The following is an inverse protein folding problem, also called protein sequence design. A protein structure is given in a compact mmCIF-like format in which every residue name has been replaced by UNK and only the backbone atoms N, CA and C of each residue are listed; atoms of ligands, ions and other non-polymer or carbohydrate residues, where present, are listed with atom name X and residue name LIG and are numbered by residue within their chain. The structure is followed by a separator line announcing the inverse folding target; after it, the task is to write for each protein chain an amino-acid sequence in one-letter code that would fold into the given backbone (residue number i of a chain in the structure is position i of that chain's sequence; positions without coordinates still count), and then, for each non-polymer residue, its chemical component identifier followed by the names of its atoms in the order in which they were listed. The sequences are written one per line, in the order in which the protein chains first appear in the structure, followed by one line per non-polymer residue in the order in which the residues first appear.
data_IF_197814198826
#
_entry.id   IF_197814198826
#
_cell.length_a   1.000
_cell.length_b   1.000
_cell.length_c   1.000
_cell.angle_alpha   90.00
_cell.angle_beta   90.00
_cell.angle_gamma   90.00
#
_symmetry.space_group_name_H-M   'P 1'
#
loop_
_entity.id
_entity.type
_entity.pdbx_description
1 polymer ?
2 non-polymer ?
3 non-polymer ?
4 non-polymer ?
5 water ?
#
# COMPACT_ATOMS: atom_id res chain seq x y z
N UNK A 1 -9.37 12.13 12.36
CA UNK A 1 -8.74 11.18 11.37
C UNK A 1 -9.68 10.06 10.90
N UNK A 2 -10.38 9.43 11.86
CA UNK A 2 -11.41 8.43 11.56
C UNK A 2 -12.68 9.04 10.96
N UNK A 3 -12.97 10.30 11.31
CA UNK A 3 -14.16 11.01 10.81
C UNK A 3 -14.00 11.38 9.33
N UNK A 4 -15.09 11.23 8.58
CA UNK A 4 -15.09 11.44 7.12
C UNK A 4 -15.93 12.65 6.70
N UNK A 5 -15.54 13.29 5.60
CA UNK A 5 -16.35 14.33 4.96
C UNK A 5 -17.50 13.70 4.16
N UNK A 6 -18.40 14.54 3.65
CA UNK A 6 -19.58 14.06 2.90
C UNK A 6 -19.26 13.43 1.53
N UNK A 7 -18.18 13.88 0.88
CA UNK A 7 -17.74 13.29 -0.39
C UNK A 7 -17.23 11.85 -0.22
N UNK A 8 -16.46 11.63 0.84
CA UNK A 8 -15.96 10.28 1.19
C UNK A 8 -17.09 9.34 1.65
N UNK A 9 -18.04 9.89 2.40
CA UNK A 9 -19.21 9.13 2.87
C UNK A 9 -20.13 8.71 1.71
N UNK A 10 -20.32 9.62 0.76
CA UNK A 10 -21.12 9.36 -0.46
C UNK A 10 -20.52 8.27 -1.34
N UNK A 11 -19.20 8.35 -1.56
CA UNK A 11 -18.48 7.38 -2.40
C UNK A 11 -18.43 5.98 -1.80
N UNK A 12 -18.25 5.90 -0.49
CA UNK A 12 -18.22 4.62 0.23
C UNK A 12 -19.60 3.96 0.25
N UNK A 13 -20.64 4.78 0.41
CA UNK A 13 -22.03 4.31 0.30
C UNK A 13 -22.36 3.86 -1.13
N UNK A 14 -21.83 4.57 -2.12
CA UNK A 14 -22.01 4.21 -3.54
C UNK A 14 -21.31 2.89 -3.90
N UNK A 15 -20.12 2.66 -3.35
CA UNK A 15 -19.40 1.39 -3.54
C UNK A 15 -20.19 0.20 -2.98
N UNK A 16 -20.73 0.36 -1.77
CA UNK A 16 -21.48 -0.71 -1.08
C UNK A 16 -22.81 -1.03 -1.79
N UNK A 17 -23.51 0.02 -2.22
CA UNK A 17 -24.75 -0.13 -3.00
C UNK A 17 -24.53 -0.95 -4.28
N UNK A 18 -23.44 -0.67 -4.99
CA UNK A 18 -23.06 -1.44 -6.19
C UNK A 18 -22.64 -2.88 -5.85
N UNK A 19 -21.89 -3.03 -4.75
CA UNK A 19 -21.43 -4.34 -4.26
C UNK A 19 -22.58 -5.28 -3.85
N UNK A 20 -23.63 -4.71 -3.26
CA UNK A 20 -24.82 -5.48 -2.86
C UNK A 20 -25.54 -6.15 -4.05
N UNK A 21 -25.45 -5.53 -5.22
CA UNK A 21 -26.03 -6.09 -6.46
C UNK A 21 -25.27 -7.30 -7.03
N UNK A 22 -24.01 -7.48 -6.65
CA UNK A 22 -23.11 -8.45 -7.30
C UNK A 22 -23.45 -9.90 -6.95
N UNK A 23 -23.60 -10.18 -5.66
CA UNK A 23 -23.87 -11.54 -5.18
C UNK A 23 -22.61 -12.40 -5.15
N UNK A 24 -22.79 -13.71 -5.28
CA UNK A 24 -21.70 -14.68 -5.15
C UNK A 24 -20.81 -14.69 -6.40
N UNK A 25 -19.51 -14.47 -6.20
CA UNK A 25 -18.55 -14.42 -7.31
C UNK A 25 -18.22 -15.82 -7.82
N UNK A 26 -18.30 -16.01 -9.13
CA UNK A 26 -17.99 -17.29 -9.79
C UNK A 26 -17.00 -17.09 -10.93
N UNK A 27 -16.21 -18.12 -11.19
CA UNK A 27 -15.10 -18.09 -12.15
C UNK A 27 -15.53 -17.72 -13.58
N UNK A 28 -16.60 -18.34 -14.06
CA UNK A 28 -17.11 -18.10 -15.43
C UNK A 28 -17.80 -16.75 -15.63
N UNK A 29 -18.11 -16.03 -14.56
CA UNK A 29 -18.73 -14.70 -14.66
C UNK A 29 -17.73 -13.55 -14.89
N UNK A 30 -16.47 -13.88 -15.18
CA UNK A 30 -15.41 -12.89 -15.43
C UNK A 30 -14.84 -12.97 -16.85
N UNK A 31 -14.66 -11.80 -17.48
CA UNK A 31 -14.01 -11.66 -18.78
C UNK A 31 -12.74 -10.82 -18.61
N UNK A 32 -11.62 -11.29 -19.15
CA UNK A 32 -10.34 -10.58 -19.10
C UNK A 32 -10.36 -9.34 -20.00
N UNK A 33 -10.01 -8.18 -19.44
CA UNK A 33 -9.84 -6.94 -20.21
C UNK A 33 -8.37 -6.76 -20.52
N UNK A 34 -7.54 -6.74 -19.48
CA UNK A 34 -6.10 -6.56 -19.64
C UNK A 34 -5.30 -7.05 -18.43
N UNK A 35 -4.00 -7.26 -18.64
CA UNK A 35 -3.06 -7.56 -17.56
C UNK A 35 -2.60 -6.26 -16.92
N UNK A 36 -2.73 -6.16 -15.60
CA UNK A 36 -2.31 -4.96 -14.86
C UNK A 36 -0.86 -5.04 -14.37
N UNK A 37 -0.42 -6.24 -14.00
CA UNK A 37 0.98 -6.48 -13.61
C UNK A 37 1.16 -7.61 -12.61
N UNK A 38 2.31 -8.28 -12.67
CA UNK A 38 2.65 -9.36 -11.74
C UNK A 38 3.07 -8.80 -10.38
N UNK A 39 2.30 -9.10 -9.34
CA UNK A 39 2.51 -8.55 -7.99
C UNK A 39 3.08 -9.56 -7.00
N UNK A 40 2.54 -9.57 -5.77
CA UNK A 40 2.97 -10.51 -4.72
C UNK A 40 2.47 -11.93 -4.99
N UNK A 41 3.30 -12.73 -5.66
CA UNK A 41 3.00 -14.14 -5.89
C UNK A 41 1.79 -14.45 -6.74
N UNK A 42 1.49 -13.57 -7.70
CA UNK A 42 0.33 -13.76 -8.58
C UNK A 42 0.09 -12.61 -9.56
N UNK A 43 -0.58 -12.93 -10.66
CA UNK A 43 -0.87 -11.96 -11.72
C UNK A 43 -2.22 -11.28 -11.47
N UNK A 44 -2.23 -9.95 -11.53
CA UNK A 44 -3.46 -9.17 -11.37
C UNK A 44 -3.96 -8.75 -12.75
N UNK A 45 -5.23 -9.05 -13.03
CA UNK A 45 -5.90 -8.69 -14.28
C UNK A 45 -6.98 -7.64 -14.02
N UNK A 46 -7.17 -6.75 -14.98
CA UNK A 46 -8.38 -5.93 -15.05
C UNK A 46 -9.44 -6.81 -15.70
N UNK A 47 -10.59 -6.96 -15.04
CA UNK A 47 -11.65 -7.86 -15.51
C UNK A 47 -13.02 -7.19 -15.46
N UNK A 48 -13.93 -7.67 -16.30
CA UNK A 48 -15.35 -7.29 -16.24
C UNK A 48 -16.12 -8.42 -15.56
N UNK A 49 -16.90 -8.08 -14.53
CA UNK A 49 -17.90 -9.00 -13.98
C UNK A 49 -19.13 -8.93 -14.89
N UNK A 50 -19.26 -9.91 -15.78
CA UNK A 50 -20.22 -9.87 -16.90
C UNK A 50 -21.69 -9.66 -16.48
N UNK A 51 -22.17 -10.38 -15.44
CA UNK A 51 -23.56 -10.21 -15.01
C UNK A 51 -23.87 -8.79 -14.51
N UNK A 52 -23.07 -8.27 -13.59
CA UNK A 52 -23.28 -6.94 -13.01
C UNK A 52 -22.75 -5.79 -13.89
N UNK A 53 -21.85 -6.10 -14.82
CA UNK A 53 -21.19 -5.08 -15.65
C UNK A 53 -20.08 -4.29 -14.95
N UNK A 54 -19.77 -4.66 -13.71
CA UNK A 54 -18.75 -3.96 -12.91
C UNK A 54 -17.35 -4.35 -13.33
N UNK A 55 -16.50 -3.35 -13.54
CA UNK A 55 -15.06 -3.57 -13.73
C UNK A 55 -14.45 -3.84 -12.35
N UNK A 56 -13.53 -4.80 -12.31
CA UNK A 56 -12.83 -5.17 -11.07
C UNK A 56 -11.35 -5.43 -11.35
N UNK A 57 -10.59 -5.53 -10.26
CA UNK A 57 -9.21 -6.01 -10.30
C UNK A 57 -9.20 -7.41 -9.68
N UNK A 58 -8.68 -8.39 -10.41
CA UNK A 58 -8.69 -9.79 -10.00
C UNK A 58 -7.26 -10.34 -9.91
N UNK A 59 -6.82 -10.67 -8.69
CA UNK A 59 -5.52 -11.30 -8.46
C UNK A 59 -5.72 -12.81 -8.34
N UNK A 60 -4.98 -13.57 -9.15
CA UNK A 60 -5.02 -15.04 -9.13
C UNK A 60 -3.76 -15.61 -8.48
N UNK A 61 -3.94 -16.33 -7.37
CA UNK A 61 -2.83 -16.95 -6.64
C UNK A 61 -2.86 -18.46 -6.92
N UNK A 62 -1.94 -18.91 -7.78
CA UNK A 62 -1.85 -20.32 -8.15
C UNK A 62 -1.29 -21.17 -7.01
N UNK A 63 -2.13 -22.07 -6.47
CA UNK A 63 -1.73 -23.00 -5.41
C UNK A 63 -2.43 -24.35 -5.56
N UNK A 64 -1.69 -25.43 -5.32
CA UNK A 64 -2.22 -26.79 -5.30
C UNK A 64 -2.47 -27.19 -3.85
N UNK A 65 -3.72 -27.08 -3.41
CA UNK A 65 -4.12 -27.38 -2.02
C UNK A 65 -5.48 -28.07 -1.94
N UNK A 66 -5.69 -28.81 -0.86
CA UNK A 66 -6.91 -29.60 -0.66
C UNK A 66 -8.11 -28.72 -0.31
N UNK A 67 -9.36 -29.24 -0.48
CA UNK A 67 -10.58 -28.50 -0.10
C UNK A 67 -10.64 -27.96 1.34
N UNK A 68 -9.98 -28.64 2.28
CA UNK A 68 -9.90 -28.19 3.67
C UNK A 68 -9.17 -26.85 3.81
N UNK A 69 -7.97 -26.79 3.22
CA UNK A 69 -7.09 -25.61 3.31
C UNK A 69 -7.68 -24.40 2.59
N UNK A 70 -8.10 -24.59 1.34
CA UNK A 70 -8.60 -23.49 0.50
C UNK A 70 -9.90 -22.86 1.03
N UNK A 71 -10.83 -23.69 1.52
CA UNK A 71 -12.07 -23.19 2.12
C UNK A 71 -11.84 -22.41 3.42
N UNK A 72 -10.76 -22.72 4.14
CA UNK A 72 -10.34 -21.95 5.32
C UNK A 72 -9.78 -20.58 4.93
N UNK A 73 -9.09 -20.52 3.79
CA UNK A 73 -8.57 -19.25 3.26
C UNK A 73 -9.71 -18.31 2.83
N UNK A 74 -10.75 -18.85 2.20
CA UNK A 74 -11.89 -18.05 1.74
C UNK A 74 -12.68 -17.45 2.92
N UNK A 75 -12.89 -18.21 4.00
CA UNK A 75 -13.58 -17.69 5.19
C UNK A 75 -12.73 -16.66 5.97
N UNK A 76 -11.41 -16.83 5.97
CA UNK A 76 -10.49 -15.85 6.58
C UNK A 76 -10.45 -14.51 5.82
N UNK A 77 -10.59 -14.57 4.50
CA UNK A 77 -10.67 -13.37 3.66
C UNK A 77 -12.00 -12.59 3.80
N UNK A 78 -13.03 -13.19 4.40
CA UNK A 78 -14.34 -12.53 4.57
C UNK A 78 -14.33 -11.28 5.45
N UNK A 79 -13.31 -11.14 6.31
CA UNK A 79 -13.14 -9.92 7.12
C UNK A 79 -12.94 -8.65 6.27
N UNK A 80 -12.40 -8.82 5.05
CA UNK A 80 -12.25 -7.71 4.10
C UNK A 80 -13.56 -7.04 3.68
N UNK A 81 -14.69 -7.76 3.79
CA UNK A 81 -16.03 -7.18 3.64
C UNK A 81 -16.32 -6.08 4.66
N UNK A 82 -15.78 -6.24 5.88
CA UNK A 82 -15.95 -5.28 6.98
C UNK A 82 -14.98 -4.08 6.91
N UNK A 83 -13.89 -4.19 6.15
CA UNK A 83 -12.89 -3.12 6.06
C UNK A 83 -13.35 -2.02 5.09
N UNK A 84 -14.26 -1.18 5.59
CA UNK A 84 -14.87 -0.11 4.80
C UNK A 84 -14.26 1.25 5.16
N UNK A 85 -13.45 1.79 4.25
CA UNK A 85 -12.69 3.02 4.50
C UNK A 85 -12.28 3.72 3.20
N UNK A 86 -12.27 5.07 3.17
CA UNK A 86 -11.72 5.78 2.01
C UNK A 86 -10.22 5.55 1.71
N UNK A 87 -9.47 5.04 2.69
CA UNK A 87 -8.03 4.78 2.54
C UNK A 87 -7.68 3.28 2.48
N UNK A 88 -8.69 2.46 2.24
CA UNK A 88 -8.53 1.01 2.07
C UNK A 88 -9.25 0.60 0.78
N UNK A 89 -8.56 -0.19 -0.05
CA UNK A 89 -9.09 -0.64 -1.34
C UNK A 89 -10.29 -1.56 -1.10
N UNK A 90 -11.36 -1.34 -1.87
CA UNK A 90 -12.60 -2.08 -1.73
C UNK A 90 -12.48 -3.53 -2.12
N UNK A 91 -13.21 -4.38 -1.40
CA UNK A 91 -13.20 -5.83 -1.56
C UNK A 91 -14.58 -6.27 -2.07
N UNK A 92 -14.60 -7.05 -3.15
CA UNK A 92 -15.83 -7.63 -3.70
C UNK A 92 -16.08 -9.05 -3.23
N UNK A 93 -15.02 -9.86 -3.21
CA UNK A 93 -15.11 -11.25 -2.78
C UNK A 93 -13.90 -12.08 -3.13
N UNK A 94 -13.90 -13.33 -2.66
CA UNK A 94 -12.82 -14.28 -2.92
C UNK A 94 -13.37 -15.68 -3.11
N UNK A 95 -12.73 -16.44 -4.00
CA UNK A 95 -13.13 -17.82 -4.30
C UNK A 95 -11.96 -18.64 -4.85
N UNK A 96 -12.15 -19.95 -4.87
CA UNK A 96 -11.19 -20.89 -5.45
C UNK A 96 -11.77 -21.48 -6.73
N UNK A 97 -10.89 -21.72 -7.72
CA UNK A 97 -11.29 -22.34 -8.98
C UNK A 97 -10.09 -22.89 -9.75
N UNK A 98 -10.05 -24.21 -9.92
CA UNK A 98 -9.07 -24.90 -10.78
C UNK A 98 -7.61 -24.53 -10.48
N UNK A 99 -7.17 -24.87 -9.28
CA UNK A 99 -5.77 -24.69 -8.87
C UNK A 99 -5.31 -23.28 -8.58
N UNK A 100 -6.25 -22.36 -8.31
CA UNK A 100 -5.90 -20.96 -8.04
C UNK A 100 -6.97 -20.19 -7.25
N UNK A 101 -6.53 -19.59 -6.14
CA UNK A 101 -7.37 -18.66 -5.36
C UNK A 101 -7.49 -17.36 -6.13
N UNK A 102 -8.69 -16.79 -6.14
CA UNK A 102 -8.94 -15.48 -6.75
C UNK A 102 -9.38 -14.48 -5.68
N UNK A 103 -8.81 -13.27 -5.75
CA UNK A 103 -9.18 -12.17 -4.86
C UNK A 103 -9.62 -11.01 -5.73
N UNK A 104 -10.90 -10.63 -5.62
CA UNK A 104 -11.50 -9.60 -6.46
C UNK A 104 -11.70 -8.31 -5.67
N UNK A 105 -11.17 -7.22 -6.23
CA UNK A 105 -11.05 -5.95 -5.53
C UNK A 105 -11.55 -4.79 -6.40
N UNK A 106 -11.62 -3.61 -5.79
CA UNK A 106 -11.87 -2.35 -6.49
C UNK A 106 -10.71 -2.05 -7.44
N UNK A 107 -11.02 -1.75 -8.70
CA UNK A 107 -9.99 -1.37 -9.67
C UNK A 107 -9.57 0.08 -9.45
N UNK A 108 -8.25 0.29 -9.33
CA UNK A 108 -7.66 1.62 -9.12
C UNK A 108 -6.91 2.02 -10.39
N UNK A 109 -7.52 2.89 -11.20
CA UNK A 109 -7.00 3.17 -12.55
C UNK A 109 -5.60 3.83 -12.64
N UNK A 110 -5.15 4.44 -11.53
CA UNK A 110 -3.80 5.00 -11.43
C UNK A 110 -2.70 3.98 -11.15
N UNK A 111 -3.08 2.74 -10.84
CA UNK A 111 -2.13 1.68 -10.49
C UNK A 111 -1.52 1.87 -9.12
N UNK A 112 -0.39 1.21 -8.88
CA UNK A 112 0.36 1.33 -7.62
C UNK A 112 1.42 2.43 -7.72
N UNK A 113 1.96 2.84 -6.57
CA UNK A 113 2.95 3.93 -6.52
C UNK A 113 4.37 3.56 -6.99
N UNK A 114 4.71 2.27 -7.01
CA UNK A 114 5.95 1.83 -7.65
C UNK A 114 5.89 2.05 -9.17
N UNK A 115 4.70 1.84 -9.75
CA UNK A 115 4.47 2.11 -11.18
C UNK A 115 4.47 3.62 -11.48
N UNK A 116 3.81 4.40 -10.61
CA UNK A 116 3.75 5.85 -10.75
C UNK A 116 5.14 6.49 -10.60
N UNK A 117 5.92 5.98 -9.64
CA UNK A 117 7.29 6.43 -9.40
C UNK A 117 8.19 6.18 -10.61
N UNK A 118 8.10 4.95 -11.14
CA UNK A 118 8.86 4.54 -12.32
C UNK A 118 8.54 5.41 -13.55
N UNK A 119 7.29 5.87 -13.61
CA UNK A 119 6.82 6.81 -14.64
C UNK A 119 7.30 8.23 -14.35
N UNK A 120 7.12 8.68 -13.10
CA UNK A 120 7.45 10.05 -12.67
C UNK A 120 8.95 10.35 -12.56
N UNK A 121 9.74 9.32 -12.25
CA UNK A 121 11.14 9.49 -11.88
C UNK A 121 11.24 9.69 -10.38
N UNK A 122 10.76 10.84 -9.91
CA UNK A 122 10.53 11.07 -8.48
C UNK A 122 9.26 11.89 -8.24
N UNK A 123 8.67 11.73 -7.06
CA UNK A 123 7.36 12.33 -6.73
C UNK A 123 7.56 13.59 -5.87
N UNK A 124 6.84 14.69 -6.20
CA UNK A 124 7.05 15.93 -5.43
C UNK A 124 6.63 15.85 -3.96
N UNK A 125 7.32 16.62 -3.11
CA UNK A 125 7.06 16.65 -1.67
C UNK A 125 5.58 16.83 -1.29
N UNK A 126 4.93 17.81 -1.92
CA UNK A 126 3.51 18.11 -1.67
C UNK A 126 2.57 16.95 -2.04
N UNK A 127 2.91 16.23 -3.10
CA UNK A 127 2.19 15.01 -3.49
C UNK A 127 2.40 13.93 -2.42
N UNK A 128 3.64 13.76 -1.97
CA UNK A 128 3.98 12.80 -0.90
C UNK A 128 3.38 13.16 0.46
N UNK A 129 3.04 14.43 0.66
CA UNK A 129 2.26 14.87 1.82
C UNK A 129 0.87 14.26 1.84
N UNK A 130 0.20 14.25 0.70
CA UNK A 130 -1.11 13.60 0.55
C UNK A 130 -1.01 12.08 0.66
N UNK A 131 0.04 11.50 0.10
CA UNK A 131 0.33 10.06 0.26
C UNK A 131 0.50 9.71 1.74
N UNK A 132 1.26 10.54 2.46
CA UNK A 132 1.50 10.32 3.90
C UNK A 132 0.22 10.34 4.74
N UNK A 133 -0.64 11.33 4.49
CA UNK A 133 -1.95 11.45 5.17
C UNK A 133 -2.78 10.17 4.99
N UNK A 134 -2.85 9.69 3.75
CA UNK A 134 -3.65 8.52 3.40
C UNK A 134 -3.15 7.21 4.03
N UNK A 135 -1.82 7.03 4.06
CA UNK A 135 -1.23 5.84 4.68
C UNK A 135 -1.46 5.85 6.19
N UNK A 136 -1.24 7.00 6.85
CA UNK A 136 -1.48 7.13 8.29
C UNK A 136 -2.94 6.81 8.65
N UNK A 137 -3.88 7.43 7.92
CA UNK A 137 -5.31 7.23 8.15
C UNK A 137 -5.75 5.79 7.85
N UNK A 138 -5.20 5.21 6.78
CA UNK A 138 -5.42 3.80 6.45
C UNK A 138 -4.93 2.86 7.53
N UNK A 139 -3.72 3.12 8.05
CA UNK A 139 -3.17 2.35 9.18
C UNK A 139 -3.94 2.58 10.48
N UNK A 140 -4.37 3.81 10.71
CA UNK A 140 -5.21 4.15 11.87
C UNK A 140 -6.55 3.42 11.83
N UNK A 141 -7.16 3.31 10.64
CA UNK A 141 -8.42 2.61 10.47
C UNK A 141 -8.32 1.12 10.79
N UNK A 142 -7.33 0.46 10.21
CA UNK A 142 -7.08 -0.97 10.44
C UNK A 142 -6.81 -1.29 11.92
N UNK A 143 -6.10 -0.41 12.59
CA UNK A 143 -5.70 -0.60 13.99
C UNK A 143 -6.87 -0.32 14.94
N UNK A 144 -7.57 0.79 14.74
CA UNK A 144 -8.69 1.18 15.61
C UNK A 144 -9.94 0.32 15.41
N UNK A 145 -10.40 0.22 14.16
CA UNK A 145 -11.67 -0.45 13.86
C UNK A 145 -11.60 -1.98 13.75
N UNK A 146 -10.40 -2.53 13.55
CA UNK A 146 -10.23 -3.99 13.38
C UNK A 146 -9.12 -4.65 14.22
N UNK A 147 -8.35 -3.87 14.98
CA UNK A 147 -7.19 -4.38 15.75
C UNK A 147 -6.19 -5.13 14.85
N UNK A 148 -5.93 -4.55 13.68
CA UNK A 148 -5.10 -5.14 12.64
C UNK A 148 -3.98 -4.16 12.27
N UNK A 149 -2.79 -4.68 12.04
CA UNK A 149 -1.70 -3.92 11.40
C UNK A 149 -1.51 -4.41 9.97
N UNK A 150 -0.86 -3.61 9.14
CA UNK A 150 -0.71 -3.92 7.71
C UNK A 150 0.26 -5.09 7.48
N UNK A 151 1.47 -4.97 8.05
CA UNK A 151 2.57 -5.96 7.94
C UNK A 151 3.37 -5.92 6.62
N UNK A 152 2.96 -5.11 5.64
CA UNK A 152 3.62 -5.08 4.33
C UNK A 152 3.37 -3.78 3.57
N UNK A 153 3.66 -2.65 4.22
CA UNK A 153 3.61 -1.35 3.56
C UNK A 153 4.80 -1.25 2.60
N UNK A 154 4.50 -0.87 1.35
CA UNK A 154 5.51 -0.61 0.32
C UNK A 154 4.83 0.10 -0.86
N UNK A 155 5.59 0.75 -1.76
CA UNK A 155 4.98 1.48 -2.87
C UNK A 155 4.02 0.67 -3.76
N UNK A 156 4.32 -0.62 -3.97
CA UNK A 156 3.43 -1.51 -4.73
C UNK A 156 2.09 -1.81 -4.03
N UNK A 157 2.04 -1.67 -2.70
CA UNK A 157 0.80 -1.85 -1.92
C UNK A 157 0.03 -0.55 -1.62
N UNK A 158 0.45 0.57 -2.21
CA UNK A 158 -0.28 1.84 -2.12
C UNK A 158 -0.83 2.14 -3.53
N UNK A 159 -2.14 1.99 -3.69
CA UNK A 159 -2.81 2.18 -4.97
C UNK A 159 -3.48 3.55 -5.03
N UNK A 160 -3.57 4.10 -6.25
CA UNK A 160 -4.08 5.46 -6.48
C UNK A 160 -5.02 5.49 -7.69
N UNK A 161 -5.85 6.53 -7.78
CA UNK A 161 -6.77 6.68 -8.92
C UNK A 161 -7.02 8.12 -9.38
N UNK A 162 -7.70 8.24 -10.51
CA UNK A 162 -8.00 9.53 -11.16
C UNK A 162 -9.02 10.41 -10.43
N UNK A 163 -9.73 9.86 -9.43
CA UNK A 163 -10.58 10.66 -8.53
C UNK A 163 -9.78 11.29 -7.38
N UNK A 164 -8.48 11.03 -7.31
CA UNK A 164 -7.59 11.63 -6.32
C UNK A 164 -7.40 10.79 -5.06
N UNK A 165 -7.94 9.57 -5.06
CA UNK A 165 -7.94 8.70 -3.88
C UNK A 165 -6.62 7.94 -3.78
N UNK A 166 -6.17 7.72 -2.55
CA UNK A 166 -4.95 6.98 -2.24
C UNK A 166 -5.34 5.94 -1.19
N UNK A 167 -5.10 4.66 -1.50
CA UNK A 167 -5.61 3.54 -0.69
C UNK A 167 -4.55 2.45 -0.47
N UNK A 168 -4.67 1.75 0.67
CA UNK A 168 -3.82 0.61 0.99
C UNK A 168 -4.48 -0.72 0.63
N UNK A 169 -3.66 -1.70 0.25
CA UNK A 169 -4.09 -3.07 0.00
C UNK A 169 -3.06 -4.07 0.47
N UNK A 170 -3.42 -5.35 0.45
CA UNK A 170 -2.55 -6.48 0.83
C UNK A 170 -2.07 -6.43 2.29
N UNK A 171 -2.99 -6.08 3.18
CA UNK A 171 -2.74 -6.15 4.64
C UNK A 171 -3.05 -7.57 5.13
N UNK A 172 -2.37 -7.97 6.20
CA UNK A 172 -2.46 -9.33 6.73
C UNK A 172 -3.82 -9.68 7.32
N UNK A 173 -4.52 -10.61 6.68
CA UNK A 173 -5.84 -11.09 7.14
C UNK A 173 -5.95 -12.62 7.23
N UNK A 174 -5.40 -13.33 6.24
CA UNK A 174 -5.41 -14.80 6.19
C UNK A 174 -4.04 -15.37 6.55
N UNK A 175 -3.95 -16.01 7.72
CA UNK A 175 -2.74 -16.71 8.14
C UNK A 175 -2.41 -17.92 7.29
N UNK A 176 -3.45 -18.68 6.91
CA UNK A 176 -3.30 -19.88 6.08
C UNK A 176 -2.82 -19.58 4.66
N UNK A 177 -3.22 -18.44 4.10
CA UNK A 177 -2.77 -18.02 2.76
C UNK A 177 -1.26 -17.78 2.73
N UNK A 178 -0.74 -17.11 3.77
CA UNK A 178 0.70 -16.88 3.92
C UNK A 178 1.49 -18.19 4.11
N UNK A 179 0.90 -19.14 4.83
CA UNK A 179 1.48 -20.48 5.01
C UNK A 179 1.59 -21.23 3.68
N UNK A 180 0.49 -21.26 2.93
CA UNK A 180 0.42 -21.98 1.65
C UNK A 180 1.26 -21.35 0.53
N UNK A 181 1.29 -20.02 0.47
CA UNK A 181 2.14 -19.29 -0.49
C UNK A 181 3.63 -19.45 -0.22
N UNK A 182 4.01 -19.49 1.07
CA UNK A 182 5.40 -19.71 1.47
C UNK A 182 5.85 -21.13 1.20
N UNK A 186 8.37 -15.39 -0.07
CA UNK A 186 7.82 -14.99 -1.38
C UNK A 186 8.10 -13.51 -1.66
N UNK A 187 7.40 -12.62 -0.96
CA UNK A 187 7.50 -11.16 -1.19
C UNK A 187 8.78 -10.56 -0.63
N UNK A 188 9.11 -9.36 -1.11
CA UNK A 188 10.33 -8.66 -0.67
C UNK A 188 10.29 -8.30 0.82
N UNK A 189 11.43 -8.46 1.48
CA UNK A 189 11.61 -8.07 2.89
C UNK A 189 12.42 -6.77 3.02
N UNK A 190 12.73 -6.14 1.90
CA UNK A 190 13.58 -4.93 1.87
C UNK A 190 12.94 -3.68 2.47
N UNK A 191 11.63 -3.70 2.73
CA UNK A 191 10.93 -2.61 3.44
C UNK A 191 10.62 -2.93 4.90
N UNK A 192 11.07 -4.08 5.40
CA UNK A 192 10.81 -4.47 6.79
C UNK A 192 11.66 -3.68 7.76
N UNK A 193 11.11 -3.43 8.94
CA UNK A 193 11.79 -2.67 9.99
C UNK A 193 12.94 -3.49 10.58
N UNK A 194 13.98 -2.81 11.13
CA UNK A 194 15.12 -3.53 11.70
C UNK A 194 14.75 -4.51 12.81
N UNK A 195 13.79 -4.14 13.67
CA UNK A 195 13.33 -5.02 14.75
C UNK A 195 12.57 -6.26 14.26
N UNK A 196 11.87 -6.13 13.12
CA UNK A 196 11.25 -7.29 12.45
C UNK A 196 12.27 -8.23 11.81
N UNK A 197 13.32 -7.65 11.23
CA UNK A 197 14.44 -8.43 10.67
C UNK A 197 15.32 -9.07 11.77
N UNK A 198 15.28 -8.50 12.97
CA UNK A 198 15.91 -9.10 14.16
C UNK A 198 14.99 -10.08 14.93
N UNK A 199 13.73 -10.18 14.51
CA UNK A 199 12.77 -11.11 15.11
C UNK A 199 12.36 -10.77 16.54
N UNK A 200 12.32 -9.47 16.86
CA UNK A 200 12.04 -8.98 18.22
C UNK A 200 10.63 -8.33 18.27
N UNK A 201 10.33 -7.64 19.39
CA UNK A 201 9.03 -6.99 19.60
C UNK A 201 8.66 -5.99 18.49
N UNK A 202 7.75 -6.42 17.60
CA UNK A 202 7.26 -5.60 16.49
C UNK A 202 5.74 -5.38 16.57
N UNK A 203 5.30 -4.20 16.14
CA UNK A 203 3.91 -3.77 16.23
C UNK A 203 3.57 -2.87 15.03
N UNK A 204 2.53 -2.02 15.17
CA UNK A 204 2.21 -0.99 14.16
C UNK A 204 3.38 -0.03 13.85
N UNK A 205 4.28 0.14 14.82
CA UNK A 205 5.54 0.89 14.64
C UNK A 205 6.38 0.38 13.45
N UNK A 206 6.30 -0.93 13.20
CA UNK A 206 6.99 -1.56 12.07
C UNK A 206 6.48 -1.08 10.70
N UNK A 207 5.17 -0.83 10.59
CA UNK A 207 4.57 -0.24 9.38
C UNK A 207 5.00 1.20 9.15
N UNK A 208 5.24 1.93 10.25
CA UNK A 208 5.66 3.33 10.18
C UNK A 208 7.05 3.46 9.56
N UNK A 209 7.95 2.53 9.91
CA UNK A 209 9.27 2.43 9.26
C UNK A 209 9.11 2.25 7.76
N UNK A 210 8.30 1.25 7.39
CA UNK A 210 8.05 0.90 5.99
C UNK A 210 7.48 2.07 5.17
N UNK A 211 6.58 2.84 5.78
CA UNK A 211 6.07 4.07 5.18
C UNK A 211 7.20 5.08 4.99
N UNK A 212 7.93 5.35 6.07
CA UNK A 212 9.09 6.25 6.04
C UNK A 212 10.08 5.93 4.95
N UNK A 213 10.40 4.64 4.80
CA UNK A 213 11.36 4.19 3.79
C UNK A 213 10.79 4.33 2.37
N UNK A 214 9.53 3.93 2.20
CA UNK A 214 8.80 4.13 0.94
C UNK A 214 8.75 5.59 0.48
N UNK A 215 8.51 6.50 1.43
CA UNK A 215 8.45 7.94 1.14
C UNK A 215 9.79 8.50 0.69
N UNK A 216 10.87 8.02 1.31
CA UNK A 216 12.24 8.40 0.93
C UNK A 216 12.53 7.93 -0.51
N UNK A 217 12.19 6.68 -0.80
CA UNK A 217 12.36 6.12 -2.16
C UNK A 217 11.62 6.95 -3.20
N UNK A 218 10.35 7.20 -2.95
CA UNK A 218 9.50 7.99 -3.85
C UNK A 218 9.99 9.44 -4.00
N UNK A 219 10.54 10.00 -2.92
CA UNK A 219 11.07 11.36 -2.93
C UNK A 219 12.34 11.50 -3.78
N UNK A 220 13.29 10.56 -3.61
CA UNK A 220 14.59 10.61 -4.31
C UNK A 220 14.58 9.86 -5.66
N UNK A 221 13.63 8.97 -5.86
CA UNK A 221 13.46 8.23 -7.12
C UNK A 221 14.28 6.97 -7.21
N UNK A 222 14.60 6.40 -6.06
CA UNK A 222 15.51 5.25 -5.98
C UNK A 222 15.40 4.64 -4.58
N UNK A 223 15.41 3.31 -4.51
CA UNK A 223 15.43 2.63 -3.22
C UNK A 223 16.69 3.08 -2.45
N UNK A 224 16.52 3.69 -1.26
CA UNK A 224 17.59 4.51 -0.67
C UNK A 224 18.69 3.79 0.13
N UNK A 225 18.67 2.46 0.18
CA UNK A 225 19.69 1.68 0.90
C UNK A 225 20.48 0.85 -0.12
N UNK A 226 21.81 1.07 -0.24
CA UNK A 226 22.67 1.96 0.54
C UNK A 226 22.51 3.43 0.10
N UNK A 227 23.02 4.39 0.90
CA UNK A 227 22.83 5.81 0.53
C UNK A 227 23.51 6.20 -0.80
N UNK A 228 22.94 7.16 -1.55
CA UNK A 228 23.62 7.64 -2.75
C UNK A 228 24.88 8.46 -2.44
N UNK A 229 25.79 8.52 -3.41
CA UNK A 229 27.03 9.32 -3.28
C UNK A 229 26.72 10.81 -3.40
N UNK A 230 27.71 11.63 -3.05
CA UNK A 230 27.63 13.09 -3.22
C UNK A 230 27.51 13.48 -4.70
N UNK A 231 28.18 12.73 -5.57
CA UNK A 231 28.09 12.90 -7.02
C UNK A 231 26.73 12.45 -7.58
N UNK A 232 26.22 11.33 -7.06
CA UNK A 232 24.91 10.79 -7.46
C UNK A 232 23.75 11.70 -7.07
N UNK A 233 23.83 12.32 -5.89
CA UNK A 233 22.84 13.32 -5.45
C UNK A 233 22.83 14.57 -6.34
N UNK A 234 24.01 14.97 -6.83
CA UNK A 234 24.13 16.08 -7.79
C UNK A 234 23.52 15.72 -9.15
N UNK A 235 23.76 14.49 -9.60
CA UNK A 235 23.14 13.96 -10.83
C UNK A 235 21.63 13.75 -10.68
N UNK A 236 21.20 13.32 -9.49
CA UNK A 236 19.78 13.16 -9.17
C UNK A 236 19.08 14.52 -9.10
N UNK A 237 19.63 15.43 -8.31
CA UNK A 237 19.09 16.78 -8.12
C UNK A 237 20.03 17.83 -8.68
N UNK A 269 26.55 -3.97 -6.59
CA UNK A 269 25.16 -4.15 -6.18
C UNK A 269 25.03 -5.07 -4.97
N UNK A 270 24.31 -4.63 -3.94
CA UNK A 270 24.10 -5.43 -2.73
C UNK A 270 23.12 -6.56 -2.98
N UNK A 271 23.49 -7.77 -2.58
CA UNK A 271 22.55 -8.89 -2.53
C UNK A 271 21.52 -8.66 -1.43
N UNK A 272 20.36 -9.28 -1.55
CA UNK A 272 19.27 -9.08 -0.58
C UNK A 272 19.69 -9.36 0.87
N UNK A 273 20.48 -10.40 1.09
CA UNK A 273 21.02 -10.72 2.43
C UNK A 273 21.98 -9.66 2.97
N UNK A 274 22.84 -9.13 2.11
CA UNK A 274 23.71 -8.00 2.45
C UNK A 274 22.90 -6.73 2.73
N UNK A 275 21.80 -6.56 2.01
CA UNK A 275 20.91 -5.41 2.18
C UNK A 275 20.14 -5.44 3.50
N UNK A 276 19.58 -6.60 3.84
CA UNK A 276 18.85 -6.76 5.12
C UNK A 276 19.77 -6.63 6.34
N UNK A 277 21.03 -7.04 6.19
CA UNK A 277 22.05 -6.85 7.24
C UNK A 277 22.39 -5.37 7.42
N UNK A 278 22.46 -4.64 6.30
CA UNK A 278 22.68 -3.18 6.29
C UNK A 278 21.58 -2.44 7.08
N UNK A 279 20.33 -2.82 6.84
CA UNK A 279 19.16 -2.23 7.54
C UNK A 279 19.26 -2.39 9.06
N UNK A 280 19.67 -3.57 9.51
CA UNK A 280 19.79 -3.88 10.95
C UNK A 280 21.00 -3.18 11.60
N UNK A 281 22.13 -3.14 10.88
CA UNK A 281 23.42 -2.74 11.45
C UNK A 281 23.87 -1.29 11.22
N UNK A 282 23.46 -0.68 10.11
CA UNK A 282 23.89 0.68 9.74
C UNK A 282 22.82 1.73 10.08
N UNK A 283 23.20 3.04 10.08
CA UNK A 283 22.19 4.08 10.34
C UNK A 283 21.10 4.14 9.27
N UNK A 284 19.89 4.62 9.65
CA UNK A 284 18.77 4.62 8.72
C UNK A 284 18.95 5.67 7.60
N UNK A 285 18.24 5.49 6.47
CA UNK A 285 18.32 6.49 5.41
C UNK A 285 17.67 7.81 5.79
N UNK A 286 18.05 8.86 5.06
CA UNK A 286 17.49 10.20 5.24
C UNK A 286 17.33 10.85 3.87
N UNK A 287 16.47 11.86 3.81
CA UNK A 287 16.37 12.70 2.62
C UNK A 287 17.60 13.61 2.56
N UNK A 288 18.04 13.96 1.34
CA UNK A 288 19.12 14.95 1.22
C UNK A 288 18.63 16.35 1.63
N UNK A 289 19.55 17.15 2.19
CA UNK A 289 19.21 18.49 2.67
C UNK A 289 19.18 19.49 1.51
N UNK A 290 18.49 20.61 1.74
CA UNK A 290 18.38 21.69 0.75
C UNK A 290 17.17 21.57 -0.17
N UNK A 291 17.02 20.41 -0.80
CA UNK A 291 15.98 20.17 -1.82
C UNK A 291 14.58 19.82 -1.24
N UNK A 292 14.54 19.39 0.02
CA UNK A 292 13.27 19.16 0.74
C UNK A 292 13.18 20.04 1.98
N UNK A 293 11.94 20.33 2.40
CA UNK A 293 11.72 21.14 3.61
C UNK A 293 12.16 20.37 4.84
N UNK A 294 12.57 21.10 5.88
CA UNK A 294 12.98 20.50 7.15
C UNK A 294 11.83 19.76 7.85
N UNK A 295 10.59 20.20 7.61
CA UNK A 295 9.39 19.51 8.10
C UNK A 295 9.24 18.10 7.52
N UNK A 296 9.46 17.96 6.21
CA UNK A 296 9.41 16.66 5.54
C UNK A 296 10.59 15.76 5.96
N UNK A 297 11.79 16.35 6.02
CA UNK A 297 12.98 15.65 6.55
C UNK A 297 12.76 15.12 7.97
N UNK A 298 12.23 15.96 8.85
CA UNK A 298 11.94 15.56 10.23
C UNK A 298 10.90 14.44 10.30
N UNK A 299 9.84 14.56 9.50
CA UNK A 299 8.77 13.55 9.43
C UNK A 299 9.33 12.15 9.11
N UNK A 300 10.07 12.04 8.01
CA UNK A 300 10.66 10.75 7.61
C UNK A 300 11.71 10.26 8.61
N UNK A 301 12.47 11.18 9.21
CA UNK A 301 13.42 10.87 10.28
C UNK A 301 12.73 10.21 11.47
N UNK A 302 11.63 10.81 11.92
CA UNK A 302 10.83 10.25 13.03
C UNK A 302 10.19 8.89 12.69
N UNK A 303 9.92 8.66 11.40
CA UNK A 303 9.46 7.36 10.91
C UNK A 303 10.57 6.30 10.90
N UNK A 304 11.81 6.72 10.71
CA UNK A 304 12.95 5.81 10.48
C UNK A 304 13.94 5.71 11.66
N UNK A 305 13.55 6.18 12.85
CA UNK A 305 14.30 5.93 14.09
C UNK A 305 14.30 4.41 14.31
N UNK A 306 15.49 3.81 14.40
CA UNK A 306 15.62 2.34 14.45
C UNK A 306 15.02 1.69 15.71
N UNK A 307 15.07 2.40 16.83
CA UNK A 307 14.40 1.96 18.06
C UNK A 307 12.89 2.19 17.91
N UNK A 308 12.08 1.10 17.94
CA UNK A 308 10.62 1.25 17.78
C UNK A 308 9.92 2.03 18.90
N UNK A 309 10.49 2.03 20.10
CA UNK A 309 9.99 2.81 21.23
C UNK A 309 10.19 4.31 21.00
N UNK A 310 11.39 4.68 20.57
CA UNK A 310 11.72 6.07 20.24
C UNK A 310 11.03 6.56 18.96
N UNK A 311 10.81 5.64 18.01
CA UNK A 311 10.11 5.94 16.75
C UNK A 311 8.71 6.49 16.99
N UNK A 312 8.30 7.44 16.16
CA UNK A 312 6.99 8.08 16.28
C UNK A 312 5.85 7.10 16.02
N UNK A 313 4.70 7.35 16.64
CA UNK A 313 3.50 6.53 16.46
C UNK A 313 2.46 7.26 15.61
N UNK A 314 1.40 6.56 15.23
CA UNK A 314 0.35 7.11 14.37
C UNK A 314 -0.30 8.37 14.95
N UNK A 315 -0.53 8.38 16.26
CA UNK A 315 -1.08 9.53 16.98
C UNK A 315 -0.15 10.75 16.87
N UNK A 316 1.14 10.53 17.09
CA UNK A 316 2.14 11.58 16.99
C UNK A 316 2.33 12.08 15.56
N UNK A 317 2.39 11.16 14.60
CA UNK A 317 2.52 11.52 13.18
C UNK A 317 1.33 12.30 12.63
N UNK A 318 0.12 12.01 13.11
CA UNK A 318 -1.09 12.72 12.65
C UNK A 318 -1.09 14.22 12.98
N UNK A 319 -0.42 14.60 14.07
CA UNK A 319 -0.27 16.01 14.48
C UNK A 319 1.12 16.61 14.14
N UNK A 320 1.91 15.90 13.33
CA UNK A 320 3.25 16.36 12.93
C UNK A 320 3.14 17.58 12.01
N UNK A 321 4.13 18.46 12.05
CA UNK A 321 4.12 19.73 11.29
C UNK A 321 3.94 19.53 9.78
N UNK A 322 4.62 18.52 9.24
CA UNK A 322 4.49 18.13 7.83
C UNK A 322 3.05 17.76 7.45
N UNK A 323 2.40 16.96 8.30
CA UNK A 323 1.03 16.49 8.06
C UNK A 323 0.02 17.62 8.20
N UNK A 324 0.15 18.41 9.26
CA UNK A 324 -0.69 19.61 9.48
C UNK A 324 -0.62 20.57 8.28
N UNK A 325 0.61 20.84 7.83
CA UNK A 325 0.82 21.68 6.65
C UNK A 325 0.25 21.03 5.38
N UNK A 326 0.54 19.76 5.18
CA UNK A 326 0.02 18.99 4.03
C UNK A 326 -1.51 18.95 3.97
N UNK A 327 -2.14 18.74 5.12
CA UNK A 327 -3.60 18.69 5.21
C UNK A 327 -4.25 20.03 4.86
N UNK A 328 -3.61 21.13 5.26
CA UNK A 328 -4.06 22.48 4.91
C UNK A 328 -3.85 22.82 3.43
N UNK A 329 -2.76 22.33 2.85
CA UNK A 329 -2.46 22.52 1.42
C UNK A 329 -3.52 21.85 0.54
N UNK A 330 -4.17 22.64 -0.30
CA UNK A 330 -5.14 22.11 -1.28
C UNK A 330 -4.38 21.72 -2.55
N UNK A 331 -3.85 20.50 -2.55
CA UNK A 331 -3.06 19.95 -3.65
C UNK A 331 -3.97 19.11 -4.55
N UNK A 332 -3.92 19.37 -5.85
CA UNK A 332 -4.68 18.62 -6.84
C UNK A 332 -3.91 17.35 -7.21
N UNK A 333 -4.08 16.31 -6.41
CA UNK A 333 -3.40 15.02 -6.63
C UNK A 333 -3.87 14.31 -7.90
N UNK A 334 -5.18 14.33 -8.13
CA UNK A 334 -5.79 13.68 -9.30
C UNK A 334 -5.21 14.24 -10.60
N UNK A 335 -5.20 15.56 -10.71
CA UNK A 335 -4.63 16.25 -11.87
C UNK A 335 -3.16 15.96 -12.07
N UNK A 336 -2.39 16.01 -10.98
CA UNK A 336 -0.96 15.67 -11.03
C UNK A 336 -0.74 14.24 -11.55
N UNK A 337 -1.52 13.30 -11.02
CA UNK A 337 -1.41 11.88 -11.38
C UNK A 337 -1.65 11.67 -12.88
N UNK A 338 -2.77 12.19 -13.37
CA UNK A 338 -3.18 12.02 -14.77
C UNK A 338 -2.16 12.56 -15.77
N UNK A 339 -1.62 13.74 -15.47
CA UNK A 339 -0.54 14.35 -16.27
C UNK A 339 0.75 13.52 -16.25
N UNK A 340 1.08 12.99 -15.07
CA UNK A 340 2.33 12.23 -14.87
C UNK A 340 2.32 10.87 -15.56
N UNK A 341 1.20 10.13 -15.46
CA UNK A 341 1.09 8.79 -16.04
C UNK A 341 0.35 8.75 -17.39
N UNK A 342 -0.10 9.90 -17.86
CA UNK A 342 -0.70 10.03 -19.18
C UNK A 342 -2.11 9.47 -19.33
N UNK A 343 -2.95 9.69 -18.32
CA UNK A 343 -4.38 9.39 -18.42
C UNK A 343 -5.05 10.50 -19.22
N UNK A 344 -5.35 10.20 -20.50
CA UNK A 344 -5.73 11.21 -21.49
C UNK A 344 -7.06 11.91 -21.20
X LIG B 1 -4.81 -8.78 -1.98
X LIG B 1 -4.15 -7.71 -4.00
X LIG B 1 -3.35 -6.57 -4.05
X LIG B 1 -3.60 -5.58 -4.99
X LIG B 1 -4.65 -5.71 -5.91
X LIG B 1 -5.45 -6.89 -5.85
X LIG B 1 -3.90 -4.32 -7.84
X LIG B 1 -4.12 -3.33 -8.83
X LIG B 1 -6.12 -3.95 -6.94
X LIG B 1 -4.85 -1.35 -10.66
X LIG B 1 -3.57 -1.93 -10.74
X LIG B 1 -1.57 -2.46 -11.29
X LIG B 1 -1.87 -3.26 -10.22
X LIG B 1 -0.96 -4.23 -9.59
X LIG B 1 0.24 -4.61 -10.50
X LIG B 1 0.62 -4.42 -7.60
X LIG B 1 -3.91 -8.70 -3.09
X LIG B 1 -6.79 -7.19 -6.93
X LIG B 1 -5.19 -7.86 -4.91
X LIG B 1 -4.89 -4.65 -6.92
X LIG B 1 -5.39 -2.65 -8.83
X LIG B 1 -6.36 -2.98 -7.87
X LIG B 1 -7.09 -4.23 -6.04
X LIG B 1 -5.69 -1.69 -9.73
X LIG B 1 -2.56 -1.70 -11.60
X LIG B 1 1.20 -5.53 -9.74
X LIG B 1 1.68 -4.76 -8.57
X LIG B 1 -0.42 -3.55 -8.31
X LIG B 1 -3.16 -2.94 -9.84
X LIG C 1 -14.13 -21.85 -15.39
X LIG D 1 -17.79 -23.84 -16.21
X LIG E 1 2.49 -9.07 0.67
#
# INVERSE_FOLDING_TARGET
ELELDEQQRKRLEAFLTQKQKVGELKDDDFEKISELGAGNGGVVFKVSHKPSGLVMARKLIHLEIKPAIRNQIIRELQVLHECNSPYIVGFYGAFYSDGEISICMEHMDGGSLDQVLKKAGRIPEQILGKVSIAVIKGLTYLREKHKIMHRDVKPSNILVNSRGEIKLCDFGVSGQLIDSMANSFVGTRSYMSPERLQGTHYSVQSDIWSMGLSLVEMAVGRYPIPPPDAKELELMFGCQVEGDAAETPPRPRTPGRPLNKFGMDSRPPMAIFELLDYIVNEPPPKLPSGVFSLEFQDFVNKCLIKNPAERADLKQLMVHAFIKRSDAEEVDFAGWLCSTIGLN
80C C1 C3 C4 C5 C6 C7 C11 C12 C15 C18 C19 C21 N22 C23 C24 C27 O2 CL8 C9 C10 C13 C14 F16 N17 N20 C25 N26 C28 C29
CA CA
CA CA
MG MG
#
